data_IF_630807511097
#
_entry.id   IF_630807511097
#
_cell.length_a   1.000
_cell.length_b   1.000
_cell.length_c   1.000
_cell.angle_alpha   90.00
_cell.angle_beta   90.00
_cell.angle_gamma   90.00
#
_symmetry.space_group_name_H-M   'P 1'
#
loop_
_entity.id
_entity.type
_entity.pdbx_description
1 polymer ?
#
# COMPACT_ATOMS: atom_id res chain seq x y z
N UNK A 1 -25.89 -13.34 -25.56
CA UNK A 1 -26.55 -14.51 -24.43
C UNK A 1 -25.90 -15.60 -24.06
N UNK A 2 -25.44 -16.46 -24.95
CA UNK A 2 -24.72 -17.34 -24.01
C UNK A 2 -23.42 -17.85 -24.19
N UNK A 3 -22.50 -16.87 -25.12
CA UNK A 3 -21.01 -16.25 -24.99
C UNK A 3 -21.09 -15.20 -23.69
N UNK A 4 -21.96 -14.25 -23.41
CA UNK A 4 -22.15 -13.52 -22.34
C UNK A 4 -22.01 -14.27 -20.50
N UNK A 5 -23.09 -15.21 -21.16
CA UNK A 5 -23.24 -16.02 -19.92
C UNK A 5 -21.55 -16.96 -19.64
N UNK A 6 -21.10 -17.17 -20.43
CA UNK A 6 -20.07 -17.77 -20.36
C UNK A 6 -18.65 -16.87 -20.15
N UNK A 7 -19.18 -15.77 -20.28
CA UNK A 7 -17.83 -14.91 -19.95
C UNK A 7 -18.05 -14.55 -18.51
N UNK A 8 -18.73 -14.21 -18.27
CA UNK A 8 -19.33 -14.05 -17.02
C UNK A 8 -18.90 -14.77 -15.86
N UNK A 9 -18.92 -16.23 -16.18
CA UNK A 9 -19.03 -17.45 -15.45
C UNK A 9 -17.68 -17.33 -15.20
N UNK A 10 -16.63 -17.51 -16.21
CA UNK A 10 -15.03 -17.62 -16.31
C UNK A 10 -14.51 -16.22 -15.43
N UNK A 11 -14.70 -14.73 -15.71
CA UNK A 11 -15.07 -14.05 -14.64
C UNK A 11 -14.41 -14.34 -13.56
N UNK A 12 -15.90 -14.44 -12.84
CA UNK A 12 -16.30 -15.00 -11.67
C UNK A 12 -15.35 -16.44 -11.05
N UNK A 13 -15.57 -17.15 -11.82
CA UNK A 13 -13.95 -18.43 -11.34
C UNK A 13 -13.00 -17.70 -11.31
N UNK A 14 -12.24 -16.92 -12.11
CA UNK A 14 -11.03 -16.52 -11.99
C UNK A 14 -10.99 -15.25 -10.98
N UNK A 15 -12.01 -14.80 -10.69
CA UNK A 15 -11.91 -14.04 -9.28
C UNK A 15 -12.07 -14.20 -8.10
N UNK A 16 -12.51 -15.49 -8.17
CA UNK A 16 -12.93 -16.34 -6.67
C UNK A 16 -11.54 -17.22 -6.51
N UNK A 17 -10.82 -17.44 -7.78
CA UNK A 17 -9.46 -18.11 -7.65
C UNK A 17 -8.49 -16.66 -6.98
N UNK A 18 -8.73 -15.87 -7.40
CA UNK A 18 -7.79 -14.91 -7.16
C UNK A 18 -8.24 -14.63 -5.59
N UNK A 19 -9.15 -14.46 -5.34
CA UNK A 19 -9.41 -14.15 -4.39
C UNK A 19 -8.98 -15.37 -2.84
N UNK A 20 -9.33 -16.25 -3.28
CA UNK A 20 -8.94 -17.55 -2.62
C UNK A 20 -7.09 -17.79 -2.59
N UNK A 21 -6.54 -16.96 -3.57
CA UNK A 21 -4.55 -16.84 -3.17
C UNK A 21 -4.36 -15.81 -2.54
N UNK A 22 -5.22 -14.07 -2.71
CA UNK A 22 -4.81 -13.67 -1.90
C UNK A 22 -5.50 -13.41 -0.47
N UNK A 23 -6.59 -14.67 0.11
CA UNK A 23 -6.93 -14.29 1.55
C UNK A 23 -5.71 -14.95 2.57
N UNK A 24 -5.04 -15.75 2.18
CA UNK A 24 -3.53 -16.83 2.75
C UNK A 24 -2.62 -14.89 3.72
N UNK A 25 -2.43 -14.57 2.34
CA UNK A 25 -2.12 -13.01 2.15
C UNK A 25 -2.39 -12.23 3.03
N UNK A 26 -4.04 -11.90 2.97
CA UNK A 26 -4.83 -10.83 3.91
C UNK A 26 -4.50 -11.43 5.14
N UNK A 27 -4.54 -12.54 5.39
CA UNK A 27 -4.53 -13.19 7.14
C UNK A 27 -3.31 -12.74 7.52
N UNK A 28 -2.14 -12.86 6.93
CA UNK A 28 -0.72 -12.61 7.22
C UNK A 28 -0.25 -11.35 7.57
N UNK A 29 -0.91 -10.23 6.60
CA UNK A 29 -0.75 -8.74 6.27
C UNK A 29 -1.87 -8.34 7.16
N UNK A 30 -2.91 -9.09 7.62
CA UNK A 30 -4.04 -8.33 8.50
C UNK A 30 -3.49 -7.64 9.77
N UNK A 31 -2.58 -7.41 10.79
CA UNK A 31 -2.25 -7.04 11.82
C UNK A 31 -1.52 -5.78 11.08
N UNK A 32 -0.66 -5.67 10.41
CA UNK A 32 -0.13 -4.42 9.31
C UNK A 32 -0.91 -4.00 8.77
N UNK A 33 -1.75 -4.20 7.65
CA UNK A 33 -2.70 -3.48 7.40
C UNK A 33 -3.60 -2.87 8.72
N UNK A 34 -4.13 -3.20 9.79
CA UNK A 34 -4.58 -3.04 10.89
C UNK A 34 -3.75 -1.54 11.26
N UNK A 35 -3.06 -1.67 11.61
CA UNK A 35 -1.75 -0.60 12.13
C UNK A 35 -1.33 0.35 11.15
N UNK A 36 -1.47 0.02 9.94
CA UNK A 36 -1.76 1.01 8.91
C UNK A 36 -2.76 2.12 8.84
N UNK A 37 -3.72 1.48 8.55
CA UNK A 37 -5.07 1.88 8.74
C UNK A 37 -5.18 3.08 9.85
N UNK A 38 -4.96 2.76 10.96
CA UNK A 38 -4.64 3.62 12.67
C UNK A 38 -3.47 4.39 12.52
N UNK A 39 -2.61 4.30 11.68
CA UNK A 39 -1.72 5.56 11.51
C UNK A 39 -2.22 6.29 11.02
N UNK A 40 -2.98 5.63 10.11
CA UNK A 40 -3.57 6.86 8.43
C UNK A 40 -4.53 7.37 9.19
N UNK A 41 -5.69 7.30 10.17
CA UNK A 41 -6.36 7.75 10.74
C UNK A 41 -5.92 8.82 12.03
N UNK A 42 -4.83 8.34 12.85
CA UNK A 42 -3.92 9.86 13.41
C UNK A 42 -3.48 10.73 12.52
N UNK A 43 -3.35 10.58 11.57
CA UNK A 43 -3.11 11.53 10.87
C UNK A 43 -1.72 10.91 9.67
N UNK A 44 -1.39 12.18 8.79
CA UNK A 44 -0.02 11.98 7.81
C UNK A 44 1.00 11.77 7.98
N UNK A 45 1.65 12.17 9.29
CA UNK A 45 2.68 12.31 10.03
C UNK A 45 2.79 11.20 10.85
N UNK A 46 1.81 10.47 11.51
CA UNK A 46 2.04 8.60 12.35
C UNK A 46 1.99 8.10 10.91
N UNK A 47 0.93 8.28 9.63
CA UNK A 47 1.18 7.22 8.73
C UNK A 47 2.90 7.09 8.40
N UNK A 48 3.86 8.64 8.15
CA UNK A 48 4.77 8.44 7.82
C UNK A 48 5.70 7.58 8.42
N UNK A 49 5.78 8.34 10.03
CA UNK A 49 6.20 7.31 11.23
C UNK A 49 6.25 5.92 11.01
N UNK A 50 4.93 5.15 10.52
CA UNK A 50 4.55 3.90 10.45
C UNK A 50 5.59 3.59 9.68
N UNK A 51 5.62 4.17 8.41
CA UNK A 51 5.93 3.60 6.99
C UNK A 51 7.87 3.49 7.30
N UNK A 52 8.06 4.64 7.79
CA UNK A 52 9.37 4.67 8.17
C UNK A 52 9.92 3.39 8.69
N UNK A 53 9.10 3.19 10.10
CA UNK A 53 9.57 2.57 11.54
C UNK A 53 9.91 1.11 10.63
N UNK A 54 8.69 0.57 9.80
CA UNK A 54 8.48 -0.84 9.56
C UNK A 54 8.87 -0.95 8.26
N UNK A 55 8.58 -0.08 6.96
CA UNK A 55 9.03 -0.97 5.92
C UNK A 55 10.31 -0.62 5.03
N UNK A 56 10.82 0.61 5.78
CA UNK A 56 11.73 1.49 4.99
C UNK A 56 13.36 1.50 6.05
N UNK A 57 13.33 0.73 7.29
CA UNK A 57 14.43 0.46 8.19
C UNK A 57 15.47 0.54 7.94
N UNK A 58 15.52 -0.92 6.48
CA UNK A 58 17.12 -1.53 6.14
C UNK A 58 17.77 -0.49 4.79
N UNK A 59 16.59 0.51 4.25
CA UNK A 59 18.16 1.30 3.45
C UNK A 59 18.30 2.67 4.64
N UNK A 60 19.55 3.46 3.69
CA UNK A 60 20.26 4.51 4.18
C UNK A 60 19.19 5.70 4.72
N UNK A 61 18.79 6.06 5.70
CA UNK A 61 18.16 6.53 6.63
C UNK A 61 17.44 7.85 5.48
N UNK A 62 16.31 7.81 4.57
CA UNK A 62 15.76 8.93 3.98
C UNK A 62 15.83 9.94 4.96
N UNK A 63 16.55 10.58 5.32
CA UNK A 63 17.03 11.29 5.78
C UNK A 63 15.62 12.49 7.03
N UNK A 64 15.60 11.80 8.20
CA UNK A 64 14.72 12.18 8.61
C UNK A 64 14.28 14.14 8.35
N UNK A 65 13.38 13.99 7.56
CA UNK A 65 13.12 15.44 6.44
C UNK A 65 12.38 16.65 7.71
N UNK A 66 13.26 16.52 8.35
CA UNK A 66 13.37 18.35 9.46
C UNK A 66 13.44 19.58 8.56
N UNK A 67 12.51 20.11 8.45
CA UNK A 67 12.09 21.34 7.38
C UNK A 67 11.94 20.84 6.21
N UNK A 68 11.23 19.86 5.60
CA UNK A 68 10.53 19.33 4.25
C UNK A 68 9.09 19.30 4.79
N UNK A 69 8.43 19.74 3.94
CA UNK A 69 6.79 19.83 3.97
C UNK A 69 6.26 18.59 3.94
N UNK A 70 5.08 18.46 4.36
CA UNK A 70 4.28 17.14 4.58
C UNK A 70 4.17 16.27 4.01
N UNK A 71 3.64 17.21 2.42
CA UNK A 71 3.71 16.90 1.08
C UNK A 71 4.76 16.53 0.35
N UNK A 72 5.78 16.70 0.29
CA UNK A 72 7.24 16.65 0.19
C UNK A 72 7.68 14.91 0.40
N UNK A 73 7.29 14.68 2.10
CA UNK A 73 7.96 13.61 2.66
C UNK A 73 6.52 12.55 2.18
N UNK A 74 5.46 12.79 1.92
CA UNK A 74 4.52 11.98 1.51
C UNK A 74 4.53 11.48 0.20
N UNK A 75 5.07 12.17 -0.90
CA UNK A 75 5.84 12.16 -2.06
C UNK A 75 6.59 11.02 -2.61
N UNK A 76 7.87 11.70 -1.06
CA UNK A 76 9.07 10.47 -1.39
C UNK A 76 8.65 9.30 -0.96
N UNK A 77 7.86 8.96 0.05
CA UNK A 77 7.48 7.58 0.70
C UNK A 77 6.77 7.22 -0.97
N UNK A 78 6.10 7.44 -1.05
CA UNK A 78 4.60 6.83 -2.41
C UNK A 78 5.89 6.72 -3.36
N UNK A 79 7.10 7.37 -4.24
CA UNK A 79 7.98 7.00 -4.77
C UNK A 79 9.17 5.86 -4.45
N UNK A 80 9.18 5.48 -2.92
CA UNK A 80 9.96 4.53 -2.22
C UNK A 80 9.89 3.59 -2.38
N UNK A 81 8.40 3.47 -2.05
CA UNK A 81 7.34 2.15 -2.00
C UNK A 81 6.99 2.07 -3.36
N UNK A 82 6.96 2.50 -4.66
CA UNK A 82 6.05 1.82 -5.50
C UNK A 82 6.13 0.86 -5.96
N UNK A 83 5.47 -0.48 -5.96
CA UNK A 83 5.44 -1.50 -6.48
C UNK A 83 5.95 -1.86 -7.63
N UNK A 84 5.93 -1.09 -9.09
CA UNK A 84 6.49 -0.79 -9.83
C UNK A 84 8.28 -1.31 -9.77
N UNK A 85 8.71 -0.56 -8.82
CA UNK A 85 10.24 -0.44 -8.15
C UNK A 85 10.93 -1.88 -7.65
N UNK A 86 9.81 -2.50 -7.02
CA UNK A 86 9.89 -3.66 -6.12
C UNK A 86 9.22 -5.08 -7.16
N UNK A 87 9.42 -5.36 -8.37
CA UNK A 87 9.36 -6.12 -8.88
C UNK A 87 9.70 -7.33 -8.65
N UNK A 88 10.92 -8.03 -8.39
CA UNK A 88 11.50 -9.11 -7.21
C UNK A 88 11.37 -9.25 -5.95
N UNK A 89 9.97 -8.42 -5.87
CA UNK A 89 9.45 -8.53 -4.07
C UNK A 89 8.88 -9.79 -4.09
N UNK A 90 8.73 -10.94 -3.08
CA UNK A 90 7.48 -12.00 -2.81
C UNK A 90 6.08 -11.28 -2.96
N UNK A 91 5.11 -11.53 -3.55
CA UNK A 91 3.54 -11.22 -3.67
C UNK A 91 3.04 -10.80 -2.39
N UNK A 92 3.58 -11.28 -1.19
CA UNK A 92 3.24 -10.22 0.01
C UNK A 92 3.69 -8.88 0.15
N UNK A 93 5.00 -8.76 -0.14
CA UNK A 93 5.64 -7.41 0.32
C UNK A 93 5.42 -6.54 -0.79
N UNK A 94 4.65 -7.00 -2.16
CA UNK A 94 4.31 -6.75 -2.83
C UNK A 94 2.60 -6.17 -3.00
N UNK A 95 2.20 -7.16 -2.25
CA UNK A 95 0.59 -6.44 -1.49
C UNK A 95 0.57 -5.58 -0.62
N UNK A 96 1.51 -5.69 0.52
CA UNK A 96 1.95 -4.48 1.49
C UNK A 96 2.39 -3.11 1.03
N UNK A 97 2.81 -3.33 -0.21
CA UNK A 97 3.52 -2.09 -0.77
C UNK A 97 2.27 -1.35 -1.75
N UNK A 98 1.42 -1.72 -2.14
CA UNK A 98 0.29 -1.33 -3.01
C UNK A 98 -0.73 -0.63 -1.83
N UNK A 99 -1.08 -1.54 -0.89
CA UNK A 99 -1.82 -1.00 0.19
C UNK A 99 -1.07 0.56 1.15
N UNK A 100 0.12 0.22 1.29
CA UNK A 100 0.92 1.87 2.00
C UNK A 100 0.99 2.61 0.84
N UNK A 101 0.77 2.47 -0.29
CA UNK A 101 1.04 3.44 -1.57
C UNK A 101 -0.31 3.73 -1.59
N UNK A 102 -1.04 2.72 -1.00
CA UNK A 102 -2.84 3.90 -1.25
C UNK A 102 -3.00 4.59 -0.22
N UNK A 103 -2.70 4.67 1.21
CA UNK A 103 -2.84 5.42 2.49
C UNK A 103 -2.45 6.17 2.15
N UNK A 104 -1.00 6.17 1.51
CA UNK A 104 0.19 7.30 1.05
C UNK A 104 -0.73 8.51 0.54
N UNK A 105 -1.12 8.27 -0.97
CA UNK A 105 -1.96 8.53 -1.64
C UNK A 105 -2.95 9.36 -1.54
N UNK A 106 -3.49 9.04 -0.51
CA UNK A 106 -5.08 9.50 0.37
C UNK A 106 -4.20 10.60 0.97
N UNK A 107 -3.82 10.27 1.59
CA UNK A 107 -2.98 11.45 2.63
C UNK A 107 -1.96 12.85 2.07
N UNK A 108 -1.65 12.43 0.71
CA UNK A 108 -0.97 13.09 -0.19
C UNK A 108 -1.88 14.11 -1.41
N UNK A 109 -3.37 13.27 -1.27
CA UNK A 109 -4.56 14.20 -1.87
C UNK A 109 -5.55 14.97 -1.08
N UNK A 110 -5.16 14.76 0.04
CA UNK A 110 -5.86 15.45 0.84
C UNK A 110 -5.02 16.66 1.10
N UNK A 111 -4.06 16.63 1.20
CA UNK A 111 -2.68 18.29 1.28
C UNK A 111 -2.34 18.50 -0.20
N UNK A 112 -3.40 17.99 -1.01
CA UNK A 112 -3.25 18.84 -3.03
C UNK A 112 -4.43 19.66 -2.59
N UNK A 113 -5.88 19.65 -1.73
CA UNK A 113 -6.95 20.53 -1.59
C UNK A 113 -7.08 21.72 -0.49
N UNK A 114 -5.61 21.64 0.34
CA UNK A 114 -5.13 22.40 0.97
C UNK A 114 -4.57 23.51 0.85
#
# INVERSE_FOLDING_TARGET
RFLEQLQAEQQHQEQERRDEELKPILEALEPQIKALKLASQQGAESLLDFVYAQLISDKPPVEPTCGRSLKKRLQQAIFSLHPDKHTEADKLTRYLYEEVVKYLNAAYSTQKGL
#
